data_IF_478830475326
#
_entry.id   IF_478830475326
#
_cell.length_a   1.000
_cell.length_b   1.000
_cell.length_c   1.000
_cell.angle_alpha   90.00
_cell.angle_beta   90.00
_cell.angle_gamma   90.00
#
_symmetry.space_group_name_H-M   'P 1'
#
loop_
_entity.id
_entity.type
_entity.pdbx_description
1 polymer ?
#
# COMPACT_ATOMS: atom_id res chain seq x y z
N UNK A 1 -22.53 -57.22 2.82
CA UNK A 1 -21.37 -56.86 2.84
C UNK A 1 -21.11 -55.48 1.69
N UNK A 2 -21.43 -55.76 0.73
CA UNK A 2 -21.17 -54.93 -0.44
C UNK A 2 -21.60 -53.27 -0.05
N UNK A 3 -23.08 -53.29 0.69
CA UNK A 3 -23.33 -51.54 0.60
C UNK A 3 -23.12 -51.11 1.99
N UNK A 4 -22.60 -51.65 2.62
CA UNK A 4 -21.73 -51.03 3.99
C UNK A 4 -20.61 -50.33 3.80
N UNK A 5 -20.07 -50.98 2.22
CA UNK A 5 -18.15 -50.76 2.12
C UNK A 5 -18.50 -49.43 1.30
N UNK A 6 -19.50 -49.64 0.49
CA UNK A 6 -20.41 -48.48 -0.14
C UNK A 6 -20.28 -46.66 0.44
N UNK A 7 -21.09 -46.85 1.60
CA UNK A 7 -21.70 -46.04 2.68
C UNK A 7 -20.46 -45.65 3.20
N UNK A 8 -19.69 -46.51 3.66
CA UNK A 8 -18.53 -46.07 4.05
C UNK A 8 -17.41 -44.94 3.26
N UNK A 9 -17.07 -45.58 2.26
CA UNK A 9 -16.81 -44.74 1.09
C UNK A 9 -17.12 -43.93 0.89
N UNK A 10 -18.50 -43.22 0.91
CA UNK A 10 -19.43 -42.24 0.53
C UNK A 10 -19.20 -40.91 1.54
N UNK A 11 -18.86 -41.67 2.81
CA UNK A 11 -18.76 -40.69 3.69
C UNK A 11 -17.82 -40.51 4.22
N UNK A 12 -16.70 -41.34 3.56
CA UNK A 12 -15.32 -40.78 3.34
C UNK A 12 -14.98 -39.28 2.25
N UNK A 13 -15.69 -40.01 1.41
CA UNK A 13 -15.54 -38.56 0.50
C UNK A 13 -16.35 -37.13 0.54
N UNK A 14 -17.20 -37.26 1.66
CA UNK A 14 -18.06 -35.91 1.66
C UNK A 14 -17.18 -35.19 3.16
N UNK A 15 -16.25 -36.20 3.54
CA UNK A 15 -15.01 -35.16 4.42
C UNK A 15 -14.02 -34.89 4.13
N UNK A 16 -13.54 -35.26 2.71
CA UNK A 16 -12.44 -34.10 1.95
C UNK A 16 -13.13 -32.99 1.95
N UNK A 17 -14.10 -33.05 1.42
CA UNK A 17 -14.76 -31.31 0.97
C UNK A 17 -15.11 -29.97 2.15
N UNK A 18 -14.32 -30.56 3.16
CA UNK A 18 -13.92 -29.42 3.83
C UNK A 18 -13.08 -28.24 3.81
N UNK A 19 -13.85 -27.42 3.18
CA UNK A 19 -13.04 -26.06 2.65
C UNK A 19 -11.86 -25.25 3.22
N UNK A 20 -10.98 -25.78 2.50
CA UNK A 20 -9.57 -25.28 2.63
C UNK A 20 -10.04 -23.67 2.90
N UNK A 21 -11.20 -23.04 3.20
CA UNK A 21 -11.02 -21.25 3.52
C UNK A 21 -9.43 -20.80 3.41
N UNK A 22 -8.81 -20.92 2.16
CA UNK A 22 -7.88 -19.86 2.48
C UNK A 22 -7.88 -18.33 3.30
N UNK A 23 -7.37 -18.46 4.61
CA UNK A 23 -7.30 -16.94 5.48
C UNK A 23 -6.17 -16.63 4.41
N UNK A 24 -6.77 -14.94 3.88
CA UNK A 24 -6.12 -14.33 3.48
C UNK A 24 -5.62 -13.33 4.56
N UNK A 25 -3.81 -13.96 4.48
CA UNK A 25 -3.15 -13.74 5.51
C UNK A 25 -2.97 -11.71 5.79
N UNK A 26 -3.83 -10.68 6.23
CA UNK A 26 -3.92 -9.38 5.89
C UNK A 26 -2.19 -9.43 6.14
N UNK A 27 -1.56 -8.73 5.06
CA UNK A 27 -0.01 -7.92 5.30
C UNK A 27 -0.37 -6.60 5.86
N UNK A 28 -0.13 -6.62 7.17
CA UNK A 28 0.54 -5.36 7.90
C UNK A 28 1.62 -4.86 7.42
N UNK A 29 1.86 -3.35 7.72
CA UNK A 29 3.02 -2.51 7.82
C UNK A 29 2.89 -2.11 9.27
N UNK A 30 4.22 -2.24 9.90
CA UNK A 30 3.79 -1.22 11.06
C UNK A 30 4.60 0.41 10.65
N UNK A 31 3.74 1.20 10.60
CA UNK A 31 3.96 2.78 10.70
C UNK A 31 4.51 3.20 11.94
N UNK A 32 4.19 2.66 12.84
CA UNK A 32 4.97 2.92 14.31
C UNK A 32 5.10 1.62 14.92
N UNK A 33 5.38 1.81 16.42
CA UNK A 33 5.49 0.71 17.68
C UNK A 33 4.27 -0.23 17.03
N UNK A 34 3.97 -1.29 16.68
CA UNK A 34 2.61 -2.24 17.51
C UNK A 34 1.34 -1.60 16.58
N UNK A 35 1.68 -0.81 16.10
CA UNK A 35 0.62 0.50 15.04
C UNK A 35 1.17 0.18 13.83
N UNK A 36 -0.52 -0.08 12.95
CA UNK A 36 -0.12 0.42 11.51
C UNK A 36 -1.12 0.05 10.79
N UNK A 37 -1.02 0.17 8.88
CA UNK A 37 -1.90 -0.53 8.16
C UNK A 37 -2.07 -1.98 7.59
N UNK A 38 -2.68 -2.59 6.76
CA UNK A 38 -3.00 -3.47 6.62
C UNK A 38 -3.14 -3.18 4.83
N UNK A 39 -2.07 -3.49 3.88
CA UNK A 39 -2.02 -3.53 3.17
C UNK A 39 -3.24 -4.08 1.97
N UNK A 40 -4.23 -3.46 0.98
CA UNK A 40 -5.28 -3.71 0.60
C UNK A 40 -5.20 -3.51 -0.99
N UNK A 41 -6.23 -3.89 -2.09
CA UNK A 41 -6.23 -3.94 -3.23
C UNK A 41 -6.97 -2.26 -3.50
N UNK A 42 -6.84 -1.78 -4.68
CA UNK A 42 -7.75 -0.06 -4.69
C UNK A 42 -8.98 -0.46 -4.62
N UNK A 43 -9.81 0.27 -3.70
CA UNK A 43 -11.43 0.42 -3.75
C UNK A 43 -12.05 0.30 -4.86
N UNK A 44 -12.97 -0.37 -4.90
CA UNK A 44 -13.90 -0.77 -6.28
C UNK A 44 -14.53 0.37 -6.67
N UNK A 45 -14.42 1.50 -6.03
CA UNK A 45 -14.73 3.09 -6.24
C UNK A 45 -13.76 4.01 -7.04
N UNK A 46 -12.58 3.15 -6.84
CA UNK A 46 -11.55 4.14 -7.61
C UNK A 46 -11.64 3.77 -8.92
N UNK A 47 -11.26 5.19 -9.62
CA UNK A 47 -11.57 5.20 -10.53
C UNK A 47 -10.12 5.33 -11.11
N UNK A 48 -9.85 4.43 -12.48
CA UNK A 48 -8.51 4.16 -13.21
C UNK A 48 -7.48 5.47 -13.04
N UNK A 49 -6.74 5.37 -12.49
CA UNK A 49 -5.97 6.66 -12.75
C UNK A 49 -4.37 6.42 -13.39
N UNK A 50 -3.61 7.53 -13.80
CA UNK A 50 -2.48 7.52 -14.38
C UNK A 50 -2.11 8.69 -14.01
N UNK A 51 -0.85 8.70 -13.33
CA UNK A 51 -0.02 10.22 -12.86
C UNK A 51 1.33 9.90 -12.94
N UNK A 52 2.07 10.55 -13.61
CA UNK A 52 3.58 10.93 -13.99
C UNK A 52 3.78 12.55 -12.80
N UNK A 53 4.99 11.86 -11.77
CA UNK A 53 4.73 12.59 -10.60
C UNK A 53 6.33 12.98 -10.87
N UNK A 54 6.88 14.29 -10.21
CA UNK A 54 8.35 14.64 -9.71
C UNK A 54 7.98 14.16 -8.04
N UNK A 55 8.97 13.19 -7.59
CA UNK A 55 9.23 13.23 -6.29
C UNK A 55 10.28 13.76 -5.68
N UNK A 56 10.08 14.50 -4.40
CA UNK A 56 11.19 15.25 -3.73
C UNK A 56 11.10 14.49 -2.41
N UNK A 57 12.02 13.10 -2.44
CA UNK A 57 12.18 12.25 -1.41
C UNK A 57 13.93 12.74 0.10
N UNK A 58 13.21 13.21 1.16
CA UNK A 58 13.81 13.54 1.88
C UNK A 58 14.09 12.74 2.99
N UNK A 59 15.21 11.94 3.55
CA UNK A 59 15.38 11.50 4.68
C UNK A 59 16.68 11.33 4.76
N UNK A 60 16.81 11.68 6.54
CA UNK A 60 18.17 12.16 7.39
C UNK A 60 18.64 12.79 6.71
N UNK A 61 18.54 14.25 5.90
CA UNK A 61 19.35 15.27 5.53
C UNK A 61 19.63 15.05 4.35
N UNK A 62 19.43 13.79 3.60
CA UNK A 62 19.55 13.46 2.25
C UNK A 62 18.35 13.59 1.37
N UNK A 63 18.40 14.48 0.14
CA UNK A 63 17.60 14.70 -0.52
C UNK A 63 17.45 14.33 -2.23
N UNK A 64 16.67 13.70 -2.83
CA UNK A 64 16.63 12.96 -3.88
C UNK A 64 15.45 13.54 -4.53
N UNK A 65 15.37 13.66 -5.79
CA UNK A 65 14.82 14.09 -6.91
C UNK A 65 14.52 12.90 -8.21
N UNK A 66 13.24 12.52 -8.06
CA UNK A 66 12.75 11.11 -8.86
C UNK A 66 11.92 11.62 -9.90
N UNK A 67 11.41 10.40 -10.76
CA UNK A 67 10.03 11.05 -11.22
C UNK A 67 9.99 9.28 -11.28
N UNK A 68 8.83 9.55 -11.19
CA UNK A 68 7.60 8.17 -11.04
C UNK A 68 6.24 8.15 -12.14
N UNK A 69 6.00 6.81 -12.28
CA UNK A 69 4.84 6.32 -13.24
C UNK A 69 4.13 5.73 -12.14
N UNK A 70 2.78 6.80 -11.94
CA UNK A 70 1.92 5.42 -10.84
C UNK A 70 0.24 5.15 -11.67
N UNK A 71 0.16 4.17 -11.78
CA UNK A 71 -1.09 3.31 -12.12
C UNK A 71 -1.69 2.36 -10.95
N UNK A 72 -2.75 3.28 -11.16
CA UNK A 72 -4.19 2.45 -10.11
C UNK A 72 -5.20 2.21 -10.89
N UNK A 73 -5.72 1.00 -10.34
CA UNK A 73 -6.69 0.16 -10.99
C UNK A 73 -7.53 -0.54 -10.66
N UNK A 74 -8.47 -0.20 -9.96
CA UNK A 74 -9.22 -1.38 -9.25
C UNK A 74 -9.77 -2.69 -10.41
N UNK A 75 -9.24 -2.62 -11.12
CA UNK A 75 -9.34 -4.28 -11.84
C UNK A 75 -8.43 -4.86 -11.78
N UNK A 76 -7.28 -4.16 -12.07
CA UNK A 76 -5.49 -4.63 -12.67
C UNK A 76 -5.02 -4.88 -11.52
N UNK A 77 -5.01 -3.06 -10.50
CA UNK A 77 -4.09 -3.29 -9.19
C UNK A 77 -3.44 -1.95 -9.31
N UNK A 78 -1.87 -1.92 -9.10
CA UNK A 78 -1.25 -0.58 -8.89
C UNK A 78 0.06 -0.89 -9.87
N UNK A 79 0.49 -0.09 -10.54
CA UNK A 79 1.87 -0.58 -10.89
C UNK A 79 2.22 0.88 -10.63
N UNK A 80 4.13 1.31 -10.15
CA UNK A 80 4.43 2.00 -9.90
C UNK A 80 6.08 1.75 -10.33
N UNK A 81 6.46 2.71 -11.22
CA UNK A 81 8.17 2.69 -12.07
C UNK A 81 8.79 4.26 -11.17
N UNK A 82 9.69 4.03 -10.79
CA UNK A 82 10.20 5.17 -10.04
C UNK A 82 11.81 5.28 -10.78
N UNK A 83 12.21 6.12 -11.79
CA UNK A 83 13.21 6.93 -12.58
C UNK A 83 13.83 7.48 -11.65
N UNK A 84 15.08 7.93 -12.34
CA UNK A 84 15.74 8.99 -12.11
C UNK A 84 15.21 10.40 -12.33
N UNK A 85 16.19 11.85 -12.39
CA UNK A 85 15.72 12.66 -13.31
C UNK A 85 16.14 12.28 -14.89
N UNK A 86 16.87 11.35 -15.34
CA UNK A 86 17.58 11.23 -16.24
C UNK A 86 16.75 9.92 -16.94
N UNK A 87 16.23 9.24 -16.13
CA UNK A 87 14.83 8.49 -16.73
C UNK A 87 16.09 6.97 -16.92
N UNK A 88 16.41 6.89 -15.82
CA UNK A 88 17.50 5.74 -15.71
C UNK A 88 16.46 4.92 -14.34
N UNK A 89 15.55 3.54 -14.76
CA UNK A 89 15.15 2.74 -14.06
C UNK A 89 15.65 3.02 -12.35
N UNK A 90 15.05 2.99 -11.17
CA UNK A 90 15.62 2.72 -10.08
C UNK A 90 14.35 1.71 -8.78
N UNK A 91 13.48 1.79 -9.52
CA UNK A 91 12.59 0.88 -8.80
C UNK A 91 11.20 0.84 -9.33
N UNK A 92 11.27 -0.63 -9.48
CA UNK A 92 9.52 -1.11 -10.11
C UNK A 92 8.42 -2.03 -8.58
N UNK A 93 6.90 -0.90 -8.35
CA UNK A 93 6.20 -2.09 -7.61
C UNK A 93 5.45 -2.54 -8.77
N UNK A 94 4.64 -3.46 -8.06
CA UNK A 94 3.32 -4.18 -8.99
C UNK A 94 2.64 -4.71 -7.56
N UNK A 95 1.29 -4.55 -7.69
CA UNK A 95 0.58 -5.20 -7.08
C UNK A 95 -0.66 -5.63 -7.61
N UNK A 96 -0.87 -6.95 -7.78
CA UNK A 96 -2.07 -6.80 -8.65
C UNK A 96 -3.11 -7.52 -7.98
N UNK A 97 -4.43 -7.40 -8.28
CA UNK A 97 -5.73 -7.60 -7.70
C UNK A 97 -5.61 -9.06 -6.81
N UNK A 98 -5.78 -8.89 -5.48
CA UNK A 98 -5.49 -10.07 -5.03
C UNK A 98 -4.42 -11.08 -4.85
N UNK A 99 -3.25 -10.25 -5.28
CA UNK A 99 -1.92 -10.88 -5.55
C UNK A 99 -1.18 -10.10 -4.15
N UNK A 100 0.20 -10.89 -4.61
CA UNK A 100 1.28 -10.25 -3.09
C UNK A 100 1.86 -9.00 -4.05
N UNK A 101 2.55 -8.29 -3.08
CA UNK A 101 3.28 -7.04 -3.74
C UNK A 101 5.19 -7.60 -4.26
N UNK A 102 5.05 -7.39 -5.68
CA UNK A 102 6.38 -7.55 -6.07
C UNK A 102 7.00 -6.43 -6.31
N UNK A 103 8.25 -6.39 -6.01
CA UNK A 103 9.10 -5.29 -6.62
C UNK A 103 10.74 -5.73 -7.01
N UNK A 104 10.76 -4.62 -8.22
CA UNK A 104 12.32 -5.01 -8.62
C UNK A 104 13.10 -3.89 -8.45
N UNK A 105 14.07 -3.58 -7.62
CA UNK A 105 14.95 -2.80 -7.28
C UNK A 105 16.01 -2.77 -8.52
N UNK A 106 16.74 -1.62 -9.47
CA UNK A 106 17.29 -1.58 -10.82
C UNK A 106 18.76 -1.04 -10.49
N UNK A 107 18.67 0.05 -9.16
CA UNK A 107 19.66 0.35 -8.29
C UNK A 107 19.84 -0.29 -6.88
N UNK A 108 20.88 0.37 -6.09
CA UNK A 108 21.28 -0.53 -4.87
C UNK A 108 20.31 0.37 -4.16
N UNK A 109 19.65 0.51 -3.60
CA UNK A 109 18.97 1.35 -2.29
C UNK A 109 18.40 1.34 -1.73
N UNK A 110 19.29 0.95 -0.57
CA UNK A 110 19.53 0.26 0.99
C UNK A 110 18.24 0.85 1.67
N UNK A 111 17.47 -0.06 2.28
CA UNK A 111 16.68 0.26 2.98
C UNK A 111 15.11 0.09 2.33
N UNK A 112 15.31 0.48 1.13
CA UNK A 112 13.43 0.30 0.70
C UNK A 112 12.89 -0.84 0.41
N UNK A 113 11.63 -0.99 1.35
CA UNK A 113 10.65 -2.25 1.87
C UNK A 113 9.63 -1.69 0.69
N UNK A 114 8.96 -2.23 -0.17
CA UNK A 114 7.83 -2.03 -1.29
C UNK A 114 6.90 -1.59 -0.44
N UNK A 115 6.63 -2.49 0.35
CA UNK A 115 4.89 -2.57 1.22
C UNK A 115 4.32 -0.99 2.09
N UNK A 116 5.76 -0.32 3.04
CA UNK A 116 5.97 1.14 3.12
C UNK A 116 5.27 1.94 2.03
N UNK A 117 6.04 2.28 1.04
CA UNK A 117 5.55 2.72 -0.34
C UNK A 117 4.31 2.42 -0.88
N UNK A 118 3.91 1.25 -0.77
CA UNK A 118 1.82 0.74 -1.08
C UNK A 118 1.41 1.15 -0.34
N UNK A 119 1.65 1.18 1.43
CA UNK A 119 1.11 2.18 2.12
C UNK A 119 1.46 3.29 2.18
N UNK A 120 2.15 3.98 1.48
CA UNK A 120 2.35 5.80 1.47
C UNK A 120 1.54 6.21 0.32
N UNK A 121 0.95 5.37 -0.90
CA UNK A 121 0.25 5.23 -1.71
C UNK A 121 -1.42 5.16 -1.65
N UNK A 122 -1.44 4.45 -0.24
CA UNK A 122 -2.77 4.26 -0.17
C UNK A 122 -3.53 5.19 1.12
N UNK A 123 -2.37 5.90 1.78
CA UNK A 123 -2.36 7.13 2.62
C UNK A 123 -2.70 8.03 2.03
N UNK A 124 -2.10 8.24 1.09
CA UNK A 124 -2.45 9.41 -0.21
C UNK A 124 -3.91 9.32 -1.16
N UNK A 125 -3.93 7.95 -1.67
CA UNK A 125 -4.96 8.29 -2.66
C UNK A 125 -6.65 7.26 -2.38
N UNK A 126 -6.02 6.49 -1.07
CA UNK A 126 -7.60 6.03 -0.43
C UNK A 126 -8.19 6.80 -0.14
N UNK A 127 -9.64 6.92 -0.09
CA UNK A 127 -10.82 6.99 0.96
C UNK A 127 -10.50 7.12 2.27
N UNK A 128 -10.64 8.16 2.96
CA UNK A 128 -10.35 8.18 4.82
C UNK A 128 -10.96 7.15 5.30
N UNK A 129 -12.68 6.87 4.74
CA UNK A 129 -13.47 5.85 5.45
C UNK A 129 -13.01 4.27 4.96
N UNK A 130 -12.03 4.12 3.63
CA UNK A 130 -11.80 2.75 3.22
C UNK A 130 -10.36 2.36 4.21
N UNK A 131 -9.64 3.65 4.28
CA UNK A 131 -8.04 3.44 5.44
C UNK A 131 -8.40 3.44 6.90
N UNK A 132 -9.53 4.33 7.31
CA UNK A 132 -9.93 3.88 8.79
C UNK A 132 -9.96 2.25 9.14
N UNK A 133 -10.73 1.52 7.82
CA UNK A 133 -11.17 0.35 8.73
C UNK A 133 -9.77 -1.08 8.43
N UNK A 134 -8.93 -0.14 7.41
CA UNK A 134 -7.67 -1.15 7.48
C UNK A 134 -6.23 -0.57 8.31
N UNK A 135 -7.12 0.36 9.46
CA UNK A 135 -5.57 0.96 10.29
C UNK A 135 -5.66 -0.42 11.86
N UNK A 136 -4.93 -0.15 12.43
CA UNK A 136 -4.34 -0.95 13.24
C UNK A 136 -3.94 -0.21 14.75
N UNK A 137 -4.09 0.47 15.98
CA UNK A 137 -3.60 0.38 16.51
C UNK A 137 -3.09 2.18 15.88
N UNK A 138 -3.79 2.38 15.43
CA UNK A 138 -3.52 4.01 14.69
C UNK A 138 -5.65 4.81 14.45
N UNK A 139 -4.80 6.06 14.74
CA UNK A 139 -6.66 6.58 14.00
C UNK A 139 -5.96 7.86 12.90
N UNK A 140 -6.84 7.84 11.98
CA UNK A 140 -6.92 8.89 10.90
C UNK A 140 -7.61 9.78 11.09
N UNK A 141 -7.51 10.89 10.80
CA UNK A 141 -8.14 12.46 10.87
C UNK A 141 -7.85 13.06 9.56
N UNK A 142 -9.13 13.56 9.07
CA UNK A 142 -9.47 13.85 7.97
C UNK A 142 -10.29 15.37 8.13
N UNK A 143 -9.04 16.29 8.04
CA UNK A 143 -9.51 17.65 8.69
C UNK A 143 -8.37 19.07 7.36
N UNK A 144 -9.77 19.55 7.26
CA UNK A 144 -9.43 20.78 5.41
C UNK A 144 -8.71 20.24 4.77
N UNK A 145 -7.63 20.39 3.93
CA UNK A 145 -6.83 19.82 3.08
C UNK A 145 -5.70 18.90 3.48
N UNK A 146 -5.78 18.21 4.98
CA UNK A 146 -4.58 17.39 5.76
C UNK A 146 -5.65 15.74 5.95
N UNK A 147 -4.61 15.17 6.24
CA UNK A 147 -4.90 13.77 6.88
C UNK A 147 -4.04 13.49 8.05
N UNK A 148 -4.31 13.25 9.31
CA UNK A 148 -3.64 13.01 10.19
C UNK A 148 -3.38 11.56 10.86
N UNK A 149 -2.15 11.34 10.98
CA UNK A 149 -2.85 9.85 11.59
C UNK A 149 -1.61 9.40 12.91
N UNK A 150 -2.89 9.41 14.00
CA UNK A 150 -2.27 9.13 15.73
C UNK A 150 -2.04 7.80 16.06
N UNK A 151 -1.14 7.62 16.86
CA UNK A 151 -1.57 6.82 17.73
C UNK A 151 -1.49 7.06 19.16
N UNK A 152 -2.77 6.92 19.69
CA UNK A 152 -3.17 7.49 20.86
C UNK A 152 -3.22 8.79 20.91
N UNK A 153 -2.08 9.68 21.44
CA UNK A 153 -2.43 11.36 21.22
C UNK A 153 -0.65 11.88 20.14
N UNK A 154 0.03 11.22 19.65
CA UNK A 154 1.38 11.16 19.13
C UNK A 154 1.03 11.20 17.77
N UNK A 155 1.01 12.15 17.18
CA UNK A 155 1.27 12.14 15.67
C UNK A 155 2.35 11.55 15.03
N UNK A 156 1.73 10.48 13.85
CA UNK A 156 2.65 9.43 13.49
C UNK A 156 2.97 10.30 11.72
N UNK A 157 2.35 10.46 11.46
CA UNK A 157 2.47 10.91 9.80
C UNK A 157 1.03 11.86 9.28
N UNK A 158 1.72 12.86 8.67
CA UNK A 158 0.60 14.03 8.15
C UNK A 158 0.46 14.28 6.48
N UNK A 159 -0.29 13.95 6.00
CA UNK A 159 -0.59 14.06 4.20
C UNK A 159 -1.05 15.95 4.51
N UNK A 160 -0.72 16.36 3.51
CA UNK A 160 -1.26 18.05 3.14
C UNK A 160 -1.38 17.80 1.60
N UNK A 161 -2.58 18.46 1.51
CA UNK A 161 -2.48 18.37 0.12
C UNK A 161 -3.09 19.51 -0.41
N UNK A 162 -1.97 20.09 -1.50
CA UNK A 162 -2.08 21.45 -1.46
C UNK A 162 -2.39 21.88 -3.50
N UNK A 163 -2.46 23.05 -3.32
CA UNK A 163 -3.05 23.14 -5.15
C UNK A 163 -2.25 22.22 -6.14
N UNK A 164 -0.66 22.23 -6.17
CA UNK A 164 -0.01 21.75 -7.50
C UNK A 164 0.59 20.28 -6.44
N UNK A 165 0.82 20.17 -5.65
CA UNK A 165 1.47 19.26 -4.91
C UNK A 165 0.87 18.38 -3.69
N UNK A 166 0.90 17.10 -3.35
CA UNK A 166 1.10 16.52 -1.95
C UNK A 166 1.84 16.61 -1.36
N UNK A 167 2.28 16.81 -0.12
CA UNK A 167 2.96 16.41 0.73
C UNK A 167 2.79 15.55 1.87
N UNK A 168 3.54 14.36 2.29
CA UNK A 168 4.01 13.65 3.46
C UNK A 168 4.95 13.52 4.66
N UNK A 169 4.65 13.47 5.18
CA UNK A 169 5.55 13.41 6.27
C UNK A 169 5.48 12.43 7.32
N UNK A 170 6.43 11.45 7.80
CA UNK A 170 6.21 10.35 8.50
C UNK A 170 7.42 10.74 9.94
N UNK A 171 6.77 10.79 10.80
CA UNK A 171 7.87 11.15 11.79
C UNK A 171 8.66 10.31 12.65
N UNK A 172 8.20 9.03 12.23
CA UNK A 172 8.44 7.98 13.38
C UNK A 172 9.57 7.62 12.46
N UNK A 173 9.52 7.67 11.09
CA UNK A 173 10.45 7.06 10.17
C UNK A 173 11.46 8.39 9.25
N UNK A 174 11.21 9.31 10.26
CA UNK A 174 11.98 10.55 9.43
C UNK A 174 12.09 10.88 7.96
N UNK A 175 11.30 10.94 7.45
CA UNK A 175 11.17 10.94 5.93
C UNK A 175 10.03 11.64 5.86
N UNK A 176 10.16 12.92 4.42
CA UNK A 176 9.18 13.42 3.67
C UNK A 176 9.36 13.35 2.20
N UNK A 177 7.97 13.14 1.81
CA UNK A 177 8.02 12.79 -0.25
C UNK A 177 6.94 14.01 -0.30
N UNK A 178 7.29 14.98 -1.31
CA UNK A 178 6.71 15.56 -2.28
C UNK A 178 6.32 14.96 -3.30
N UNK A 179 4.98 14.81 -3.54
CA UNK A 179 4.54 14.87 -5.11
C UNK A 179 4.16 15.60 -5.98
N UNK A 180 3.99 16.06 -6.99
CA UNK A 180 4.13 16.88 -7.70
C UNK A 180 3.89 16.35 -9.10
N UNK A 181 2.20 16.73 -9.31
CA UNK A 181 2.03 16.08 -10.95
C UNK A 181 2.92 16.95 -11.95
N UNK A 182 3.27 15.86 -13.21
CA UNK A 182 3.67 16.72 -14.06
C UNK A 182 2.56 16.72 -15.07
N UNK A 183 2.05 17.65 -15.57
CA UNK A 183 1.05 18.39 -16.79
C UNK A 183 1.59 17.85 -17.87
#
# INVERSE_FOLDING_TARGET
MSRLKTLVIAAMVLLLASCASEFAVKTGVDLAPNAGIYLMDPPASFVADNWQQVLEVSHNDESHTLLAQLDINSLSGINLVVMTAQGVPVFQLEKAISGPVKSKKMLPIERLDPRYILADIMLVHWPVEVLSSQLYGLKIVAKDSKRLLYKGDELISEIRFLEEKTELVNYQRNYKIIFQRVN
#
